data_IF_054386351220
#
_entry.id   IF_054386351220
#
_cell.length_a   1.000
_cell.length_b   1.000
_cell.length_c   1.000
_cell.angle_alpha   90.00
_cell.angle_beta   90.00
_cell.angle_gamma   90.00
#
_symmetry.space_group_name_H-M   'P 1'
#
loop_
_entity.id
_entity.type
_entity.pdbx_description
1 polymer ?
#
# COMPACT_ATOMS: atom_id res chain seq x y z
N UNK A 1 -35.80 36.73 -4.33
CA UNK A 1 -35.65 35.31 -4.20
C UNK A 1 -35.63 34.38 -5.42
N UNK A 2 -34.97 33.62 -4.81
CA UNK A 2 -34.39 32.41 -6.52
C UNK A 2 -33.37 32.68 -6.75
N UNK A 3 -31.86 32.31 -6.44
CA UNK A 3 -30.49 32.00 -7.22
C UNK A 3 -30.29 30.86 -7.49
N UNK A 4 -30.00 31.09 -8.73
CA UNK A 4 -29.86 30.09 -9.80
C UNK A 4 -28.71 29.25 -9.89
N UNK A 5 -29.00 27.76 -9.47
CA UNK A 5 -28.60 26.62 -9.77
C UNK A 5 -27.06 26.60 -10.00
N UNK A 6 -26.28 26.32 -9.19
CA UNK A 6 -24.77 26.02 -8.85
C UNK A 6 -25.11 24.40 -8.70
N UNK A 7 -24.60 23.62 -9.42
CA UNK A 7 -25.33 21.94 -10.21
C UNK A 7 -23.42 21.85 -10.70
N UNK A 8 -23.01 22.62 -11.90
CA UNK A 8 -22.39 22.09 -12.61
C UNK A 8 -20.92 21.83 -12.24
N UNK A 9 -20.74 22.48 -10.96
CA UNK A 9 -19.57 22.00 -10.69
C UNK A 9 -18.90 20.76 -9.63
N UNK A 10 -19.59 19.91 -9.58
CA UNK A 10 -19.69 19.13 -8.55
C UNK A 10 -18.95 17.71 -8.98
N UNK A 11 -19.51 17.34 -10.55
CA UNK A 11 -19.15 16.20 -10.68
C UNK A 11 -17.70 15.87 -11.27
N UNK A 12 -16.94 16.74 -11.22
CA UNK A 12 -15.17 16.20 -11.37
C UNK A 12 -14.51 16.16 -10.25
N UNK A 13 -15.03 16.15 -9.29
CA UNK A 13 -14.30 15.86 -7.94
C UNK A 13 -14.02 14.41 -7.12
N UNK A 14 -15.39 13.94 -7.84
CA UNK A 14 -15.55 12.52 -7.34
C UNK A 14 -15.16 11.32 -7.95
N UNK A 15 -14.24 11.33 -9.25
CA UNK A 15 -13.75 10.78 -9.74
C UNK A 15 -12.38 10.62 -9.51
N UNK A 16 -11.85 11.06 -8.25
CA UNK A 16 -10.25 10.88 -7.80
C UNK A 16 -10.39 9.87 -6.67
N UNK A 17 -12.27 9.67 -6.71
CA UNK A 17 -12.23 8.76 -5.19
C UNK A 17 -12.23 7.01 -5.23
N UNK A 18 -12.20 6.62 -6.63
CA UNK A 18 -12.51 5.06 -7.22
C UNK A 18 -11.35 4.40 -7.78
N UNK A 19 -10.11 5.01 -6.70
CA UNK A 19 -8.82 4.23 -7.53
C UNK A 19 -9.24 2.66 -7.12
N UNK A 20 -9.78 2.09 -7.27
CA UNK A 20 -10.01 0.51 -6.75
C UNK A 20 -9.11 -0.19 -6.04
N UNK A 21 -9.36 -0.45 -4.98
CA UNK A 21 -9.29 -0.95 -3.77
C UNK A 21 -8.59 -2.12 -4.13
N UNK A 22 -8.09 -2.93 -5.12
CA UNK A 22 -7.34 -3.52 -5.64
C UNK A 22 -6.23 -3.07 -6.11
N UNK A 23 -6.26 -1.68 -6.92
CA UNK A 23 -4.94 -0.83 -7.30
C UNK A 23 -4.26 -0.41 -6.21
N UNK A 24 -5.18 0.04 -5.29
CA UNK A 24 -4.66 1.06 -3.98
C UNK A 24 -3.47 -0.21 -3.50
N UNK A 25 -4.32 -1.29 -3.39
CA UNK A 25 -3.34 -2.48 -2.43
C UNK A 25 -2.18 -2.83 -3.46
N UNK A 26 -2.42 -3.04 -4.39
CA UNK A 26 -0.82 -3.28 -5.39
C UNK A 26 0.10 -1.86 -5.08
N UNK A 27 -0.33 -0.82 -5.39
CA UNK A 27 0.61 0.20 -5.31
C UNK A 27 1.10 -0.08 -3.41
N UNK A 28 0.93 -0.21 -2.68
CA UNK A 28 1.47 -0.49 -1.24
C UNK A 28 1.81 -1.68 -1.46
N UNK A 29 1.83 -2.96 -1.90
CA UNK A 29 2.56 -3.83 -1.90
C UNK A 29 3.79 -4.00 -2.70
N UNK A 30 4.06 -2.67 -3.59
CA UNK A 30 5.29 -2.61 -4.54
C UNK A 30 6.32 -1.43 -3.43
N UNK A 31 5.48 -0.63 -3.01
CA UNK A 31 6.16 0.30 -1.83
C UNK A 31 6.85 -0.72 -0.89
N UNK A 32 5.83 -1.79 -0.29
CA UNK A 32 6.67 -2.80 0.76
C UNK A 32 7.53 -3.86 0.14
N UNK A 33 7.61 -4.13 -0.60
CA UNK A 33 8.54 -4.86 -1.35
C UNK A 33 9.92 -4.15 -1.53
N UNK A 34 9.69 -2.55 -2.38
CA UNK A 34 11.01 -2.20 -2.28
C UNK A 34 11.39 -1.75 -0.49
N UNK A 35 10.80 -1.28 0.46
CA UNK A 35 11.34 -1.25 1.88
C UNK A 35 11.94 -2.50 2.24
N UNK A 36 11.38 -3.54 1.79
CA UNK A 36 11.93 -5.20 2.19
C UNK A 36 13.20 -5.57 1.39
N UNK A 37 13.31 -5.07 0.39
CA UNK A 37 14.23 -4.95 -0.44
C UNK A 37 15.79 -4.03 0.23
N UNK A 38 14.92 -2.44 0.45
CA UNK A 38 16.26 -2.17 1.27
C UNK A 38 16.78 -2.46 2.54
N UNK A 39 15.63 -3.09 3.27
CA UNK A 39 16.30 -3.52 4.54
C UNK A 39 17.11 -4.88 4.29
N UNK A 40 17.11 -5.37 3.71
CA UNK A 40 17.86 -6.38 3.07
C UNK A 40 19.15 -5.90 2.81
N UNK A 41 19.28 -4.86 1.79
CA UNK A 41 20.63 -4.33 1.84
C UNK A 41 21.28 -3.62 2.93
N UNK A 42 20.39 -2.91 3.36
CA UNK A 42 20.79 -2.82 5.23
C UNK A 42 21.29 -4.07 5.17
N UNK A 43 20.71 -4.88 5.97
CA UNK A 43 21.59 -5.98 6.76
C UNK A 43 22.87 -6.72 6.02
N UNK A 44 22.67 -6.56 4.89
CA UNK A 44 24.09 -7.27 4.37
C UNK A 44 25.20 -6.45 4.50
N UNK A 45 24.82 -4.71 4.42
CA UNK A 45 25.81 -4.16 4.49
C UNK A 45 26.22 -3.45 6.58
N UNK A 46 25.27 -4.25 6.72
CA UNK A 46 25.16 -3.54 8.26
C UNK A 46 26.69 -4.06 9.29
N UNK A 47 27.27 -3.43 9.63
CA UNK A 47 28.23 -2.99 10.24
C UNK A 47 27.76 -4.10 11.53
N UNK A 48 28.87 -5.09 12.44
CA UNK A 48 28.74 -6.31 13.07
C UNK A 48 27.38 -5.40 14.59
N UNK A 49 27.93 -4.78 15.25
CA UNK A 49 27.33 -4.34 16.06
C UNK A 49 25.99 -3.37 15.50
N UNK A 50 25.45 -3.50 14.76
CA UNK A 50 23.93 -3.07 14.30
C UNK A 50 22.91 -4.43 13.36
N UNK A 51 23.68 -5.71 13.10
CA UNK A 51 23.12 -6.62 12.37
C UNK A 51 21.47 -6.56 13.19
N UNK A 52 22.05 -6.89 14.79
CA UNK A 52 20.67 -6.75 15.33
C UNK A 52 19.45 -6.24 15.14
N UNK A 53 19.57 -4.65 14.90
CA UNK A 53 19.02 -4.12 14.07
C UNK A 53 18.13 -4.13 12.92
N UNK A 54 19.13 -3.72 11.65
CA UNK A 54 19.00 -4.55 10.69
C UNK A 54 18.03 -5.05 9.93
N UNK A 55 18.20 -6.81 11.51
CA UNK A 55 17.87 -8.12 10.70
C UNK A 55 16.10 -7.88 11.43
N UNK A 56 15.71 -6.94 12.60
CA UNK A 56 14.49 -6.56 13.30
C UNK A 56 13.97 -6.22 11.99
N UNK A 57 14.31 -5.05 10.67
CA UNK A 57 13.88 -3.95 10.21
C UNK A 57 13.30 -4.67 8.99
N UNK A 58 14.41 -6.05 8.48
CA UNK A 58 14.36 -7.10 8.01
C UNK A 58 12.72 -7.98 8.07
N UNK A 59 12.33 -8.60 9.13
CA UNK A 59 11.26 -8.92 9.96
C UNK A 59 10.08 -8.06 9.77
N UNK A 60 10.60 -6.57 10.16
CA UNK A 60 9.31 -5.79 10.28
C UNK A 60 8.37 -5.70 8.99
N UNK A 61 9.77 -5.52 7.65
CA UNK A 61 9.66 -4.81 6.48
C UNK A 61 8.66 -6.37 5.67
N UNK A 62 9.21 -7.86 6.41
CA UNK A 62 8.60 -8.66 5.47
C UNK A 62 7.49 -9.00 6.21
N UNK A 63 7.09 -8.78 7.56
CA UNK A 63 5.40 -9.35 8.08
C UNK A 63 4.64 -7.96 7.48
N UNK A 64 5.19 -6.81 7.37
CA UNK A 64 4.14 -5.84 6.57
C UNK A 64 4.08 -6.25 5.24
N UNK A 65 4.87 -6.56 4.18
CA UNK A 65 4.59 -7.37 2.98
C UNK A 65 3.50 -8.62 2.74
N UNK A 66 3.45 -9.31 3.77
CA UNK A 66 2.99 -10.44 4.05
C UNK A 66 1.67 -10.25 4.00
N UNK A 67 1.33 -9.09 5.17
CA UNK A 67 -0.07 -9.11 5.75
C UNK A 67 -0.48 -7.92 4.32
N UNK A 68 -0.02 -7.27 3.69
CA UNK A 68 -1.03 -6.22 2.30
C UNK A 68 -0.75 -7.53 1.60
N UNK A 69 -0.22 -8.65 0.81
CA UNK A 69 -0.17 -9.60 0.25
C UNK A 69 -1.72 -10.65 0.41
N UNK A 70 -1.73 -10.78 1.66
CA UNK A 70 -2.69 -11.96 2.55
C UNK A 70 -4.13 -10.66 2.06
N UNK A 71 -4.04 -9.45 2.41
CA UNK A 71 -5.24 -7.89 2.30
C UNK A 71 -5.77 -8.81 0.82
N UNK A 72 -4.24 -8.55 -0.24
CA UNK A 72 -4.79 -8.35 -1.68
C UNK A 72 -5.90 -9.42 -2.38
N UNK A 73 -4.97 -10.99 -1.66
CA UNK A 73 -5.77 -12.10 -1.62
C UNK A 73 -7.01 -12.24 -1.62
N UNK A 74 -7.42 -11.57 -0.25
CA UNK A 74 -8.90 -11.82 0.39
C UNK A 74 -9.80 -10.63 -0.65
N UNK A 75 -9.06 -9.61 -0.31
CA UNK A 75 -9.65 -8.30 -1.66
C UNK A 75 -10.23 -8.61 -3.18
N UNK A 76 -9.50 -9.47 -3.69
CA UNK A 76 -9.71 -9.84 -5.21
C UNK A 76 -10.75 -11.26 -4.75
N UNK A 77 -10.78 -12.10 -4.03
CA UNK A 77 -11.55 -13.26 -3.97
C UNK A 77 -13.03 -12.59 -3.67
N UNK A 78 -13.25 -11.50 -2.88
CA UNK A 78 -14.60 -11.04 -2.39
C UNK A 78 -15.06 -10.01 -3.93
N UNK A 79 -14.17 -9.77 -4.89
CA UNK A 79 -14.81 -8.81 -6.03
C UNK A 79 -14.94 -10.52 -6.82
N UNK A 80 -14.37 -11.44 -6.93
CA UNK A 80 -14.58 -12.47 -8.08
C UNK A 80 -16.09 -13.37 -7.54
N UNK A 81 -16.56 -13.19 -6.48
CA UNK A 81 -17.43 -13.43 -5.31
C UNK A 81 -18.93 -12.44 -5.58
N UNK A 82 -18.87 -11.02 -6.30
CA UNK A 82 -19.47 -10.09 -6.44
C UNK A 82 -20.32 -10.29 -7.52
#
# INVERSE_FOLDING_TARGET
MKVLKSIFRINKMSRICDQDDLSRLLYEINEAKDQFNYAQQNLNNAEEIFIDVAAKEVDYSKSRLNALLKKYKEERIKMDQA
#
